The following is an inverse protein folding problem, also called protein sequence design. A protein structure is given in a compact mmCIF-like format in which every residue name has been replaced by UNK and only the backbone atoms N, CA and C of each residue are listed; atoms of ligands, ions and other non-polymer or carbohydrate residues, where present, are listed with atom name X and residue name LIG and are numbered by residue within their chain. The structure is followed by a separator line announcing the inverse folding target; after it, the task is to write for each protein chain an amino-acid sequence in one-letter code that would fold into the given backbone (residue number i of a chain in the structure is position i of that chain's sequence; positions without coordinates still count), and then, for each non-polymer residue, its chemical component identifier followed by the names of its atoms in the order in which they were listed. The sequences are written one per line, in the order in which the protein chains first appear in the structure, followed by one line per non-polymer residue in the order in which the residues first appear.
data_IF_424952771518
#
_entry.id   IF_424952771518
#
_cell.length_a   1.000
_cell.length_b   1.000
_cell.length_c   1.000
_cell.angle_alpha   90.00
_cell.angle_beta   90.00
_cell.angle_gamma   90.00
#
_symmetry.space_group_name_H-M   'P 1'
#
loop_
_entity.id
_entity.type
_entity.pdbx_description
1 polymer ?
#
# COMPACT_ATOMS: atom_id res chain seq x y z
N UNK A 1 -7.02 51.39 0.24
CA UNK A 1 -6.74 50.20 0.77
C UNK A 1 -6.95 48.81 -0.28
N UNK A 2 -7.51 49.17 -1.04
CA UNK A 2 -8.26 48.14 -1.88
C UNK A 2 -7.01 47.57 -2.79
N UNK A 3 -6.06 48.55 -3.30
CA UNK A 3 -4.71 48.18 -4.35
C UNK A 3 -3.81 47.45 -3.41
N UNK A 4 -3.85 47.53 -2.04
CA UNK A 4 -3.29 46.38 -1.50
C UNK A 4 -3.05 45.18 -1.27
N UNK A 5 -4.39 44.70 -0.99
CA UNK A 5 -4.57 43.64 -1.20
C UNK A 5 -4.40 42.78 -2.29
N UNK A 6 -4.82 43.48 -3.40
CA UNK A 6 -4.98 42.66 -4.95
C UNK A 6 -3.90 42.29 -5.10
N UNK A 7 -2.37 42.79 -4.95
CA UNK A 7 -1.26 42.20 -4.66
C UNK A 7 -1.22 40.59 -3.94
N UNK A 8 -1.51 40.40 -3.04
CA UNK A 8 -1.66 39.55 -2.23
C UNK A 8 -2.82 38.24 -2.82
N UNK A 9 -3.58 38.56 -3.18
CA UNK A 9 -4.57 37.49 -4.00
C UNK A 9 -4.10 36.73 -5.23
N UNK A 10 -3.44 37.56 -5.66
CA UNK A 10 -2.42 36.97 -6.97
C UNK A 10 -1.63 36.18 -6.35
N UNK A 11 -1.37 36.18 -5.16
CA UNK A 11 0.37 35.44 -4.36
C UNK A 11 -0.04 34.27 -3.51
N UNK A 12 -1.64 34.06 -3.12
CA UNK A 12 -2.48 33.28 -2.48
C UNK A 12 -2.57 32.22 -3.73
N UNK A 13 -2.12 31.27 -3.78
CA UNK A 13 -2.04 29.70 -4.52
C UNK A 13 -2.59 28.98 -3.07
N UNK A 14 -4.08 28.44 -2.91
CA UNK A 14 -5.15 27.92 -2.44
C UNK A 14 -4.55 26.40 -2.85
N UNK A 15 -3.40 26.52 -2.52
CA UNK A 15 -3.20 24.70 -2.44
C UNK A 15 -4.05 23.46 -1.57
N UNK A 16 -5.09 23.45 -2.23
CA UNK A 16 -5.73 22.53 -2.15
C UNK A 16 -5.11 21.45 -1.44
N UNK A 17 -5.32 20.69 -0.12
CA UNK A 17 -5.04 19.56 0.31
C UNK A 17 -5.64 18.61 -0.26
N UNK A 18 -4.41 17.30 -1.15
CA UNK A 18 -5.10 15.99 -1.75
C UNK A 18 -6.18 15.33 -0.97
N UNK A 19 -7.27 14.32 -1.18
CA UNK A 19 -8.38 13.86 -0.34
C UNK A 19 -7.43 12.43 -0.33
N UNK A 20 -7.02 12.20 0.54
CA UNK A 20 -6.95 11.04 1.42
C UNK A 20 -7.78 9.57 1.12
N UNK A 21 -8.03 9.08 0.19
CA UNK A 21 -8.59 7.79 -0.11
C UNK A 21 -8.34 6.91 0.53
N UNK A 22 -7.27 6.13 0.75
CA UNK A 22 -6.17 5.01 0.65
C UNK A 22 -6.05 5.31 2.33
N UNK A 23 -6.41 3.91 2.98
CA UNK A 23 -5.75 2.80 4.13
C UNK A 23 -4.48 2.99 4.00
N UNK A 24 -3.73 3.52 5.12
CA UNK A 24 -2.16 3.52 5.58
C UNK A 24 -1.69 2.17 5.16
N UNK A 25 -2.15 0.44 5.40
CA UNK A 25 -1.71 -0.78 5.03
C UNK A 25 -1.83 -0.63 3.47
N UNK A 26 -2.99 0.29 2.65
CA UNK A 26 -3.66 -0.16 1.10
C UNK A 26 -2.00 0.72 0.59
N UNK A 27 -1.64 2.24 1.55
CA UNK A 27 -0.17 2.48 1.00
C UNK A 27 1.04 1.45 0.98
N UNK A 28 1.38 0.62 1.75
CA UNK A 28 2.28 -0.18 1.98
C UNK A 28 2.27 -1.10 0.97
N UNK A 29 1.13 -1.80 0.15
CA UNK A 29 1.10 -2.75 -0.75
C UNK A 29 1.69 -1.73 -2.01
N UNK A 30 0.84 -0.70 -2.34
CA UNK A 30 1.33 -0.12 -3.58
C UNK A 30 2.28 0.77 -3.87
N UNK A 31 2.79 1.38 -2.86
CA UNK A 31 4.02 2.21 -2.68
C UNK A 31 5.05 1.07 -2.28
N UNK A 32 5.81 1.09 -0.67
CA UNK A 32 6.11 0.31 -0.16
C UNK A 32 6.50 -1.05 -0.94
N UNK A 33 5.77 -1.69 -0.84
CA UNK A 33 6.11 -3.32 -2.19
C UNK A 33 6.47 -3.18 -3.60
N UNK A 34 6.01 -2.54 -3.45
CA UNK A 34 6.01 -2.17 -5.46
C UNK A 34 6.99 -1.92 -5.58
N UNK A 35 7.57 -0.69 -5.03
CA UNK A 35 8.88 -0.15 -5.00
C UNK A 35 9.81 -1.14 -4.23
N UNK A 36 9.63 -1.68 -3.73
CA UNK A 36 10.63 -3.16 -3.19
C UNK A 36 11.09 -4.00 -3.96
N UNK A 37 9.74 -4.19 -4.67
CA UNK A 37 9.96 -5.22 -5.41
C UNK A 37 10.56 -5.07 -7.00
N UNK A 38 10.45 -3.88 -7.50
CA UNK A 38 10.63 -3.16 -8.86
C UNK A 38 12.46 -2.71 -8.36
N UNK A 39 12.61 -2.67 -7.53
CA UNK A 39 14.45 -2.34 -6.98
C UNK A 39 15.19 -3.51 -7.05
N UNK A 40 14.38 -4.15 -6.17
CA UNK A 40 15.01 -6.03 -6.37
C UNK A 40 15.13 -6.30 -7.63
N UNK A 41 14.26 -6.38 -8.57
CA UNK A 41 14.41 -6.61 -9.88
C UNK A 41 15.17 -6.45 -10.70
N UNK A 42 15.40 -4.75 -10.49
CA UNK A 42 16.68 -3.62 -11.29
C UNK A 42 18.21 -4.32 -10.90
N UNK A 43 18.05 -4.44 -9.37
CA UNK A 43 19.54 -4.88 -8.52
C UNK A 43 19.71 -6.17 -9.06
N UNK A 44 18.83 -7.27 -9.42
CA UNK A 44 18.76 -8.37 -9.97
C UNK A 44 19.38 -7.94 -11.52
N UNK A 45 18.77 -7.91 -12.45
CA UNK A 45 19.23 -7.34 -13.39
C UNK A 45 20.63 -6.61 -13.75
N UNK A 46 20.90 -6.21 -12.68
CA UNK A 46 22.34 -4.75 -12.78
C UNK A 46 23.91 -5.90 -12.55
N UNK A 47 24.20 -6.18 -14.10
CA UNK A 47 25.34 -6.75 -14.35
C UNK A 47 27.12 -6.03 -13.84
N UNK A 48 26.57 -4.55 -13.55
CA UNK A 48 27.61 -3.56 -12.95
C UNK A 48 28.22 -4.08 -11.62
N UNK A 49 26.75 -4.57 -10.99
CA UNK A 49 26.91 -4.84 -9.13
C UNK A 49 27.37 -6.09 -8.92
N UNK A 50 26.44 -7.06 -9.53
CA UNK A 50 26.54 -8.72 -9.77
C UNK A 50 28.19 -9.12 -10.24
N UNK A 51 28.32 -8.82 -11.31
CA UNK A 51 29.14 -9.00 -11.91
C UNK A 51 28.71 -9.97 -13.26
N UNK A 52 29.34 -10.90 -13.65
CA UNK A 52 28.81 -11.82 -14.77
C UNK A 52 28.03 -13.29 -13.70
N UNK A 53 27.05 -13.27 -14.39
CA UNK A 53 26.00 -14.08 -13.28
C UNK A 53 26.42 -15.64 -12.88
N UNK A 54 27.05 -16.09 -13.78
CA UNK A 54 27.83 -17.23 -13.62
C UNK A 54 28.85 -17.32 -13.93
N UNK A 55 30.16 -18.01 -13.40
CA UNK A 55 31.43 -18.44 -13.60
C UNK A 55 32.07 -19.37 -13.28
N UNK A 56 32.23 -20.19 -14.41
CA UNK A 56 32.65 -21.84 -14.61
C UNK A 56 34.19 -21.80 -14.86
N UNK A 57 34.69 -22.68 -13.65
CA UNK A 57 36.20 -23.17 -13.92
C UNK A 57 36.14 -24.69 -14.77
N UNK A 58 36.83 -24.61 -15.96
CA UNK A 58 37.07 -26.00 -17.16
C UNK A 58 38.01 -25.85 -16.96
N UNK A 59 38.71 -27.15 -18.64
CA UNK A 59 39.97 -27.01 -18.31
C UNK A 59 40.24 -25.92 -19.75
N UNK A 60 41.63 -25.68 -19.39
CA UNK A 60 42.22 -24.41 -20.22
C UNK A 60 42.28 -24.50 -21.43
N UNK A 61 41.82 -25.67 -22.28
CA UNK A 61 41.96 -25.66 -24.04
C UNK A 61 40.20 -25.16 -24.60
N UNK A 62 39.47 -25.12 -24.00
CA UNK A 62 37.85 -24.42 -23.85
C UNK A 62 38.01 -23.11 -23.80
N UNK A 63 37.55 -22.05 -24.30
CA UNK A 63 37.09 -20.94 -24.53
C UNK A 63 36.09 -20.69 -23.04
N UNK A 64 36.28 -20.16 -21.84
CA UNK A 64 35.49 -20.22 -20.58
C UNK A 64 34.49 -19.20 -20.85
N UNK A 65 34.27 -18.34 -21.83
CA UNK A 65 33.42 -17.29 -22.08
C UNK A 65 31.75 -18.02 -22.95
N UNK A 66 32.23 -19.53 -23.68
CA UNK A 66 31.19 -20.06 -24.39
C UNK A 66 30.81 -21.08 -23.36
N UNK A 67 31.25 -21.52 -22.40
CA UNK A 67 31.02 -22.72 -21.36
C UNK A 67 30.48 -21.45 -20.33
N UNK A 68 30.60 -20.70 -19.52
CA UNK A 68 29.56 -19.57 -18.70
C UNK A 68 28.54 -19.20 -19.56
N UNK A 69 28.28 -18.97 -20.93
CA UNK A 69 27.46 -18.96 -21.47
C UNK A 69 26.17 -19.85 -21.82
N UNK A 70 26.65 -21.02 -22.12
CA UNK A 70 26.56 -22.31 -22.47
C UNK A 70 25.77 -23.07 -20.79
N UNK A 71 26.34 -22.92 -19.94
CA UNK A 71 26.35 -23.16 -18.52
C UNK A 71 25.07 -22.58 -18.23
N UNK A 72 25.39 -20.97 -18.65
CA UNK A 72 24.16 -20.53 -18.10
C UNK A 72 23.04 -20.82 -18.52
N UNK A 73 22.64 -21.06 -19.44
CA UNK A 73 21.39 -21.05 -20.71
C UNK A 73 20.73 -22.39 -20.30
N UNK A 74 21.98 -23.52 -20.32
CA UNK A 74 21.39 -25.01 -19.71
C UNK A 74 21.22 -24.70 -18.27
N UNK A 75 20.89 -25.74 -17.58
CA UNK A 75 20.46 -26.07 -16.32
C UNK A 75 21.47 -26.57 -15.57
N UNK A 76 22.32 -25.75 -14.35
CA UNK A 76 23.07 -26.70 -14.03
C UNK A 76 22.52 -27.73 -12.33
N UNK A 77 23.03 -28.23 -12.14
CA UNK A 77 22.74 -29.28 -10.87
C UNK A 77 24.03 -29.51 -9.78
N UNK A 78 22.70 -29.76 -8.87
CA UNK A 78 23.93 -30.29 -7.69
C UNK A 78 23.54 -31.91 -6.91
N UNK A 79 24.32 -32.44 -6.53
CA UNK A 79 24.07 -34.14 -6.40
C UNK A 79 23.60 -34.29 -5.19
N UNK A 80 22.64 -34.97 -4.92
CA UNK A 80 21.81 -34.95 -3.70
C UNK A 80 22.86 -35.74 -2.38
N UNK A 81 23.19 -36.95 -2.86
CA UNK A 81 23.98 -37.17 -2.20
C UNK A 81 25.08 -36.58 -1.32
N UNK A 82 26.13 -35.56 -2.37
CA UNK A 82 26.83 -34.63 -1.79
C UNK A 82 26.40 -33.51 -0.71
N UNK A 83 24.86 -33.34 -0.69
CA UNK A 83 24.37 -32.32 -0.42
C UNK A 83 24.23 -31.94 1.22
N UNK A 84 25.02 -33.54 2.18
CA UNK A 84 25.03 -33.62 3.46
C UNK A 84 26.24 -32.66 3.83
N UNK A 85 25.78 -32.07 4.93
CA UNK A 85 26.65 -30.98 5.69
C UNK A 85 27.98 -32.15 6.11
N UNK A 86 27.87 -33.20 6.84
CA UNK A 86 28.86 -33.89 7.32
C UNK A 86 29.79 -34.62 6.90
N UNK A 87 29.78 -34.60 5.12
CA UNK A 87 30.43 -35.11 4.16
C UNK A 87 31.57 -33.81 3.70
N UNK A 88 31.48 -32.66 3.83
CA UNK A 88 31.57 -31.47 3.53
C UNK A 88 32.67 -30.98 5.10
N UNK A 89 32.14 -31.35 6.29
CA UNK A 89 33.02 -31.45 7.05
C UNK A 89 34.36 -32.00 7.23
N UNK A 90 33.97 -33.42 6.41
CA UNK A 90 35.21 -34.19 6.34
C UNK A 90 36.21 -33.92 5.43
N UNK A 91 35.83 -33.23 4.37
CA UNK A 91 36.97 -32.50 3.12
C UNK A 91 36.93 -33.69 1.97
N UNK A 92 35.74 -34.82 1.64
CA UNK A 92 35.55 -35.10 0.86
C UNK A 92 34.64 -34.51 -0.57
N UNK A 93 34.26 -33.23 -0.05
CA UNK A 93 33.46 -32.65 -1.31
C UNK A 93 34.06 -30.84 -1.29
N UNK A 94 34.32 -30.64 -2.47
CA UNK A 94 34.76 -29.21 -2.46
C UNK A 94 34.05 -28.19 -1.67
N UNK A 95 32.63 -28.68 -2.03
CA UNK A 95 31.45 -27.30 -1.85
C UNK A 95 30.40 -28.44 -1.65
N UNK A 96 29.35 -28.05 -0.90
CA UNK A 96 27.93 -28.84 -0.55
C UNK A 96 27.34 -29.41 -2.02
N UNK A 97 26.91 -30.40 -2.02
CA UNK A 97 26.07 -30.75 -3.25
C UNK A 97 27.38 -30.84 -4.77
N UNK A 98 28.34 -30.85 -4.83
CA UNK A 98 29.36 -31.06 -5.84
C UNK A 98 30.37 -32.01 -5.61
N UNK A 99 30.16 -32.75 -6.25
CA UNK A 99 31.48 -34.37 -6.08
C UNK A 99 30.96 -35.08 -7.65
N UNK A 100 32.05 -36.25 -7.52
CA UNK A 100 32.11 -37.30 -8.50
C UNK A 100 30.07 -37.74 -8.30
N UNK A 101 29.52 -38.09 -9.52
CA UNK A 101 28.46 -38.62 -9.48
C UNK A 101 28.62 -39.71 -10.76
N UNK A 102 27.82 -40.83 -10.71
CA UNK A 102 26.99 -41.94 -11.27
C UNK A 102 25.98 -41.20 -12.78
N UNK A 103 26.17 -41.05 -13.39
CA UNK A 103 24.99 -40.43 -14.77
C UNK A 103 23.83 -42.22 -14.72
N UNK A 104 22.44 -41.71 -14.12
CA UNK A 104 21.60 -43.22 -13.78
C UNK A 104 21.47 -43.54 -12.26
N UNK A 105 22.73 -43.72 -11.81
CA UNK A 105 22.71 -44.25 -10.12
C UNK A 105 22.22 -43.01 -8.90
N UNK A 106 22.49 -41.97 -9.15
CA UNK A 106 22.87 -40.54 -8.36
C UNK A 106 21.72 -39.79 -8.90
N UNK A 107 20.77 -39.60 -7.75
CA UNK A 107 19.61 -38.50 -8.32
C UNK A 107 20.22 -37.25 -7.93
N UNK A 108 20.08 -36.18 -9.35
CA UNK A 108 20.86 -34.88 -9.13
C UNK A 108 19.07 -33.63 -9.14
N UNK A 109 19.75 -32.54 -8.99
CA UNK A 109 18.70 -31.35 -8.11
C UNK A 109 19.11 -30.69 -9.75
N UNK A 110 18.07 -30.29 -10.87
CA UNK A 110 18.62 -29.06 -11.59
C UNK A 110 18.04 -27.72 -10.93
N UNK A 111 19.17 -27.12 -11.87
CA UNK A 111 18.43 -25.35 -10.92
C UNK A 111 18.90 -24.34 -12.03
N UNK A 112 17.14 -24.23 -12.27
CA UNK A 112 17.10 -23.25 -13.63
C UNK A 112 16.24 -22.02 -13.47
N UNK A 113 15.73 -22.03 -11.72
CA UNK A 113 15.05 -20.82 -11.48
C UNK A 113 15.64 -19.76 -11.28
N UNK A 114 16.89 -19.32 -11.16
CA UNK A 114 17.58 -18.01 -11.12
C UNK A 114 17.36 -17.56 -12.22
N UNK A 115 17.14 -17.88 -13.71
CA UNK A 115 16.88 -17.28 -14.72
C UNK A 115 15.56 -16.45 -15.00
N UNK A 116 14.41 -16.89 -13.82
CA UNK A 116 12.86 -16.64 -13.58
C UNK A 116 13.01 -15.34 -12.99
N UNK A 117 14.00 -15.51 -12.20
CA UNK A 117 13.93 -14.63 -10.60
C UNK A 117 13.42 -12.94 -11.13
N UNK A 118 14.18 -12.61 -11.97
CA UNK A 118 13.94 -11.07 -12.27
C UNK A 118 12.19 -10.74 -12.86
N UNK A 119 11.68 -11.87 -13.91
CA UNK A 119 10.32 -12.07 -14.70
C UNK A 119 9.30 -12.07 -13.57
N UNK A 120 9.71 -13.16 -12.62
CA UNK A 120 8.62 -13.55 -11.08
C UNK A 120 8.55 -12.33 -10.04
N UNK A 121 9.75 -11.41 -9.71
CA UNK A 121 9.48 -10.60 -8.90
C UNK A 121 9.33 -9.24 -9.41
N UNK A 122 9.15 -8.90 -10.89
CA UNK A 122 8.30 -7.34 -11.94
C UNK A 122 7.26 -8.23 -11.83
N UNK A 123 6.67 -9.62 -12.02
CA UNK A 123 5.29 -9.98 -12.00
C UNK A 123 4.37 -9.74 -10.70
N UNK A 124 4.99 -9.87 -9.83
CA UNK A 124 4.74 -9.81 -8.48
C UNK A 124 4.91 -8.04 -7.74
N UNK A 125 5.56 -7.69 -8.89
CA UNK A 125 5.13 -6.15 -8.50
C UNK A 125 4.40 -5.44 -9.12
N UNK A 126 4.06 -5.88 -10.27
CA UNK A 126 2.61 -5.45 -11.08
C UNK A 126 1.52 -6.07 -10.34
N UNK A 127 1.39 -7.75 -9.44
CA UNK A 127 0.26 -7.81 -8.75
C UNK A 127 0.10 -7.07 -7.75
N UNK A 128 1.27 -6.52 -6.87
CA UNK A 128 0.92 -5.58 -5.75
C UNK A 128 0.11 -4.42 -5.94
N UNK A 129 0.58 -3.75 -7.31
CA UNK A 129 -0.20 -2.24 -7.23
C UNK A 129 -1.72 -2.81 -8.07
N UNK A 130 -1.58 -3.92 -8.81
CA UNK A 130 -3.48 -4.54 -9.28
C UNK A 130 -5.08 -3.77 -8.40
N UNK A 131 -4.47 -4.38 -6.90
CA UNK A 131 -5.28 -4.14 -6.22
C UNK A 131 -5.99 -2.09 -6.44
N UNK A 132 -4.68 -1.13 -6.20
CA UNK A 132 -4.71 -0.16 -6.25
C UNK A 132 -5.42 0.59 -7.30
N UNK A 133 -4.91 -0.04 -8.33
CA UNK A 133 -5.47 0.39 -9.44
C UNK A 133 -6.82 0.24 -9.73
N UNK A 134 -7.37 -0.80 -9.50
CA UNK A 134 -8.98 -1.28 -9.04
C UNK A 134 -9.78 -0.24 -8.20
N UNK A 135 -9.10 -0.23 -7.50
CA UNK A 135 -10.06 0.95 -6.24
C UNK A 135 -9.77 2.05 -6.78
N UNK A 136 -8.58 2.73 -7.34
CA UNK A 136 -8.85 3.88 -8.12
C UNK A 136 -9.62 4.29 -9.17
N UNK A 137 -10.09 3.09 -10.28
CA UNK A 137 -10.38 3.55 -11.32
C UNK A 137 -12.05 3.30 -10.68
N UNK A 138 -12.45 2.34 -9.55
CA UNK A 138 -13.77 2.21 -8.96
C UNK A 138 -13.98 3.66 -8.23
N UNK A 139 -13.37 4.02 -7.70
CA UNK A 139 -13.86 5.70 -6.88
C UNK A 139 -13.66 6.68 -7.55
N UNK A 140 -13.29 6.67 -8.90
CA UNK A 140 -13.45 7.81 -10.29
C UNK A 140 -13.07 8.97 -9.85
N UNK A 141 -12.52 9.25 -9.01
CA UNK A 141 -12.43 10.36 -7.94
C UNK A 141 -13.53 11.59 -7.51
N UNK A 142 -14.22 10.59 -7.29
CA UNK A 142 -16.00 11.11 -6.20
C UNK A 142 -15.12 11.71 -5.38
N UNK A 143 -14.57 10.79 -4.11
CA UNK A 143 -14.11 11.77 -2.83
C UNK A 143 -13.78 12.85 -3.34
N UNK A 144 -12.50 12.73 -3.90
CA UNK A 144 -11.93 14.40 -4.35
C UNK A 144 -12.54 15.62 -5.39
N UNK A 145 -14.24 15.20 -5.85
CA UNK A 145 -14.89 16.48 -6.07
C UNK A 145 -16.16 16.53 -4.92
N UNK A 146 -16.52 15.88 -4.38
CA UNK A 146 -16.59 15.85 -3.44
C UNK A 146 -16.68 16.87 -1.96
N UNK A 147 -15.14 16.41 -1.75
CA UNK A 147 -14.27 17.16 -0.83
C UNK A 147 -14.44 18.51 -0.97
N UNK A 148 -13.33 18.64 -2.42
CA UNK A 148 -13.65 20.35 -3.15
C UNK A 148 -14.99 21.01 -3.64
N UNK A 149 -16.15 20.37 -3.71
CA UNK A 149 -17.46 20.85 -4.00
C UNK A 149 -17.46 21.43 -2.56
N UNK A 150 -17.73 20.80 -1.47
CA UNK A 150 -18.20 21.20 -0.30
C UNK A 150 -17.07 22.23 0.38
N UNK A 151 -16.03 22.24 0.11
CA UNK A 151 -14.85 23.46 0.40
C UNK A 151 -15.37 25.11 -0.43
N UNK A 152 -15.07 24.64 -1.83
CA UNK A 152 -16.24 25.83 -2.17
C UNK A 152 -17.45 26.08 -2.15
N UNK A 153 -18.19 25.43 -2.09
CA UNK A 153 -19.51 25.67 -1.14
C UNK A 153 -19.50 26.72 -0.09
N UNK A 154 -18.83 26.23 1.08
CA UNK A 154 -18.58 27.12 2.43
C UNK A 154 -17.72 27.80 2.31
N UNK A 155 -16.61 28.09 1.01
CA UNK A 155 -16.10 29.08 1.21
C UNK A 155 -16.80 30.55 0.48
N UNK A 156 -17.96 30.07 -0.11
CA UNK A 156 -19.13 31.14 -0.97
C UNK A 156 -20.07 31.50 0.35
N UNK A 157 -20.18 30.94 0.91
CA UNK A 157 -21.01 31.26 2.17
C UNK A 157 -20.21 32.08 3.41
N UNK A 158 -18.97 32.21 3.57
CA UNK A 158 -18.21 33.25 3.92
C UNK A 158 -17.79 34.26 3.88
N UNK A 159 -17.92 34.64 2.65
CA UNK A 159 -17.98 36.04 1.78
C UNK A 159 -18.85 36.39 1.94
N UNK A 160 -19.21 38.01 3.01
CA UNK A 160 -20.08 39.13 2.82
C UNK A 160 -20.54 39.88 1.62
N UNK A 161 -21.56 39.75 1.40
CA UNK A 161 -22.40 40.61 0.18
C UNK A 161 -21.76 41.84 0.10
N UNK A 162 -20.56 42.12 -0.95
CA UNK A 162 -19.96 43.32 -1.09
C UNK A 162 -20.88 44.07 -2.50
N UNK A 163 -21.79 45.03 -2.63
CA UNK A 163 -22.31 45.81 -3.75
C UNK A 163 -20.94 46.39 -4.41
N UNK A 164 -20.49 46.38 -5.53
CA UNK A 164 -19.23 47.22 -5.77
C UNK A 164 -20.36 48.28 -7.01
N UNK A 165 -20.24 49.04 -6.84
CA UNK A 165 -21.01 49.76 -7.66
C UNK A 165 -20.97 50.02 -9.33
N UNK A 166 -20.20 49.21 -9.99
CA UNK A 166 -20.03 48.63 -11.15
C UNK A 166 -21.07 47.46 -11.69
N UNK A 167 -21.46 47.05 -11.42
CA UNK A 167 -23.58 46.60 -11.98
C UNK A 167 -23.27 44.66 -11.88
N UNK A 168 -22.13 44.43 -11.34
CA UNK A 168 -21.86 43.06 -11.23
C UNK A 168 -22.10 42.42 -10.15
N UNK A 169 -23.78 41.34 -10.47
CA UNK A 169 -24.35 40.87 -8.86
C UNK A 169 -23.68 40.06 -8.76
N UNK A 170 -23.16 39.57 -7.65
CA UNK A 170 -22.08 38.78 -6.88
C UNK A 170 -23.49 37.96 -5.61
N UNK A 171 -24.14 36.68 -6.37
CA UNK A 171 -25.00 35.81 -5.70
C UNK A 171 -25.23 36.02 -3.66
N UNK A 172 -25.98 36.48 -3.53
CA UNK A 172 -26.05 36.29 -1.91
C UNK A 172 -26.69 35.16 -0.88
N UNK A 173 -26.42 35.60 0.46
CA UNK A 173 -26.38 34.33 1.61
C UNK A 173 -27.32 33.40 1.34
N UNK A 174 -28.66 33.65 0.73
CA UNK A 174 -29.37 32.85 0.76
C UNK A 174 -29.71 31.88 -0.66
N UNK A 175 -28.67 32.13 -1.80
CA UNK A 175 -28.27 31.39 -2.48
C UNK A 175 -27.16 30.27 -2.19
N UNK A 176 -26.18 30.69 -1.07
CA UNK A 176 -25.48 29.70 -0.55
C UNK A 176 -25.85 28.64 0.34
N UNK A 177 -26.85 29.07 0.94
CA UNK A 177 -27.79 28.18 1.87
C UNK A 177 -28.79 27.39 1.04
N UNK A 178 -29.44 27.30 0.11
CA UNK A 178 -29.62 26.57 -1.00
C UNK A 178 -29.06 25.62 -1.37
N UNK A 179 -27.84 26.06 -1.84
CA UNK A 179 -26.83 24.92 -2.23
C UNK A 179 -26.46 23.96 -1.72
N UNK A 180 -26.11 24.70 -0.26
CA UNK A 180 -25.98 23.68 0.71
C UNK A 180 -26.95 22.24 0.73
N UNK A 181 -28.22 22.75 1.00
CA UNK A 181 -29.41 22.31 0.54
C UNK A 181 -29.54 21.57 -0.41
N UNK A 182 -29.33 22.06 -1.70
CA UNK A 182 -28.82 21.08 -2.86
C UNK A 182 -28.36 20.08 -3.07
N UNK A 183 -27.33 20.41 -2.59
CA UNK A 183 -25.87 19.47 -2.48
C UNK A 183 -26.32 18.13 -0.86
N UNK A 184 -27.09 18.77 -0.09
CA UNK A 184 -27.66 17.87 1.24
C UNK A 184 -29.08 17.04 0.28
N UNK A 185 -30.08 17.54 -0.35
CA UNK A 185 -30.81 16.58 -1.10
C UNK A 185 -30.10 15.72 -2.01
N UNK A 186 -28.82 15.75 -2.50
CA UNK A 186 -28.38 15.61 -3.23
C UNK A 186 -27.51 14.10 -2.84
N UNK A 187 -27.11 14.46 -1.71
CA UNK A 187 -26.62 13.21 -0.78
C UNK A 187 -27.22 12.29 -0.12
N UNK A 188 -28.38 13.06 0.48
CA UNK A 188 -29.84 11.84 0.78
C UNK A 188 -30.76 11.26 -0.21
N UNK A 189 -30.45 11.37 -1.73
CA UNK A 189 -31.05 10.82 -2.72
C UNK A 189 -29.82 9.90 -3.37
N UNK A 190 -28.23 10.05 -2.75
CA UNK A 190 -27.67 9.24 -3.69
C UNK A 190 -26.93 8.28 -2.53
N UNK A 191 -27.78 7.86 -1.29
CA UNK A 191 -27.87 6.47 -0.44
C UNK A 191 -27.16 5.40 -1.28
N UNK A 192 -27.63 5.11 -2.27
CA UNK A 192 -26.95 3.85 -3.07
C UNK A 192 -25.05 4.39 -4.04
N UNK A 193 -25.37 5.84 -4.01
CA UNK A 193 -23.73 5.63 -4.50
C UNK A 193 -23.11 5.75 -3.44
N UNK A 194 -23.21 5.90 -2.05
CA UNK A 194 -22.11 5.58 -0.86
C UNK A 194 -22.12 4.05 -0.53
N UNK A 195 -23.30 3.39 -0.76
CA UNK A 195 -23.15 1.96 -0.78
C UNK A 195 -22.18 1.19 -1.21
N UNK A 196 -22.20 1.60 -2.90
CA UNK A 196 -21.61 1.21 -3.95
C UNK A 196 -20.11 1.35 -3.37
N UNK A 197 -19.77 2.99 -3.32
CA UNK A 197 -18.21 3.11 -2.53
C UNK A 197 -17.72 1.97 -1.54
N UNK A 198 -18.68 1.99 -0.89
CA UNK A 198 -18.15 1.53 0.97
C UNK A 198 -17.80 0.11 0.35
N UNK A 199 -18.66 -0.29 -0.30
CA UNK A 199 -18.48 -1.66 -1.07
C UNK A 199 -17.14 -2.52 -1.86
N UNK A 200 -16.83 -1.62 -2.70
CA UNK A 200 -16.02 -1.19 -3.51
C UNK A 200 -14.81 -1.48 -2.91
N UNK A 201 -14.65 -0.42 -1.84
CA UNK A 201 -13.44 -0.07 -0.76
C UNK A 201 -13.33 -1.65 0.17
N UNK A 202 -14.17 -2.24 0.39
CA UNK A 202 -14.07 -3.11 1.38
C UNK A 202 -13.50 -4.36 0.67
N UNK A 203 -14.41 -4.56 -0.58
CA UNK A 203 -13.69 -5.51 -1.51
C UNK A 203 -11.93 -5.29 -2.09
N UNK A 204 -11.33 -4.26 -1.98
CA UNK A 204 -10.58 -3.46 -2.27
C UNK A 204 -9.90 -4.35 -1.20
N UNK A 205 -9.84 -4.09 -0.05
CA UNK A 205 -9.40 -4.67 1.67
C UNK A 205 -8.99 -6.15 1.73
N UNK A 206 -10.07 -7.03 0.72
CA UNK A 206 -10.13 -8.21 0.98
C UNK A 206 -9.28 -8.83 -0.60
N UNK A 207 -9.46 -7.67 -1.83
CA UNK A 207 -8.78 -8.14 -2.63
C UNK A 207 -6.54 -8.00 -2.35
N UNK A 208 -6.78 -6.79 -1.19
CA UNK A 208 -5.16 -7.09 -1.06
C UNK A 208 -4.54 -7.50 -0.04
N UNK A 209 -5.55 -8.17 0.87
CA UNK A 209 -5.58 -9.59 1.82
C UNK A 209 -5.07 -11.15 1.13
N UNK A 210 -5.89 -11.32 -0.41
CA UNK A 210 -5.73 -12.32 -1.18
C UNK A 210 -4.48 -12.11 -1.49
N UNK A 211 -4.34 -11.12 -2.29
CA UNK A 211 -3.08 -11.08 -3.21
C UNK A 211 -2.26 -11.22 -2.36
N UNK A 212 -2.07 -10.59 -0.87
CA UNK A 212 -0.56 -11.00 -0.06
C UNK A 212 -0.47 -12.86 0.07
N UNK A 213 -1.75 -13.06 0.21
CA UNK A 213 -1.36 -14.72 0.45
C UNK A 213 -0.98 -15.43 -0.78
N UNK A 214 -1.94 -15.00 -1.96
CA UNK A 214 -0.99 -15.47 -3.31
C UNK A 214 0.45 -15.23 -3.51
N UNK A 215 0.89 -14.28 -3.16
CA UNK A 215 1.97 -13.45 -3.22
C UNK A 215 3.13 -15.11 -2.38
N UNK A 216 2.74 -14.99 -1.25
CA UNK A 216 3.57 -15.96 -0.07
C UNK A 216 3.56 -17.12 -0.80
N UNK A 217 2.15 -17.39 -1.22
CA UNK A 217 2.35 -19.24 -2.02
C UNK A 217 2.55 -19.17 -3.24
N UNK A 218 3.21 -18.68 -4.34
CA UNK A 218 3.84 -18.32 -5.54
C UNK A 218 5.10 -18.36 -5.61
N UNK A 219 5.26 -17.71 -4.05
CA UNK A 219 6.87 -17.60 -3.64
C UNK A 219 7.07 -18.86 -3.05
N UNK A 220 6.17 -19.74 -2.64
CA UNK A 220 6.83 -20.36 -1.69
C UNK A 220 6.99 -21.64 -2.70
N UNK A 221 5.91 -22.22 -3.92
CA UNK A 221 6.08 -23.12 -4.93
C UNK A 221 7.36 -22.67 -5.99
N UNK A 222 7.10 -21.51 -5.95
CA UNK A 222 8.61 -21.67 -6.99
C UNK A 222 10.05 -21.60 -6.29
N UNK A 223 10.22 -21.46 -4.87
CA UNK A 223 11.42 -22.03 -4.30
C UNK A 223 11.20 -23.55 -3.85
N UNK A 224 10.73 -24.47 -4.52
CA UNK A 224 10.11 -25.61 -4.09
C UNK A 224 9.71 -26.14 -2.51
N UNK A 225 9.14 -25.53 -1.82
CA UNK A 225 7.69 -25.16 -0.80
C UNK A 225 8.75 -24.81 0.36
N UNK A 226 10.23 -24.32 0.53
CA UNK A 226 10.76 -23.86 1.56
C UNK A 226 10.80 -22.52 1.83
N UNK A 227 9.72 -21.55 1.16
CA UNK A 227 10.00 -20.30 1.40
C UNK A 227 9.74 -19.88 3.36
N UNK A 228 8.36 -20.97 3.38
CA UNK A 228 7.84 -20.45 4.69
C UNK A 228 8.61 -20.82 6.05
N UNK A 229 9.52 -21.99 5.87
CA UNK A 229 10.51 -21.85 6.91
C UNK A 229 11.31 -21.01 7.19
N UNK A 230 11.81 -20.77 5.55
CA UNK A 230 12.61 -19.81 5.45
C UNK A 230 13.73 -18.57 6.22
N UNK A 231 12.66 -17.62 6.89
CA UNK A 231 12.95 -17.25 7.97
C UNK A 231 13.26 -17.71 9.40
N UNK A 232 12.01 -18.70 9.62
CA UNK A 232 12.93 -19.35 10.64
C UNK A 232 13.91 -20.22 10.92
N UNK A 233 14.38 -20.71 9.83
CA UNK A 233 15.85 -21.50 9.83
C UNK A 233 17.11 -20.44 9.48
N UNK A 234 17.18 -19.10 8.94
CA UNK A 234 17.76 -18.21 9.65
C UNK A 234 17.64 -17.85 10.95
N UNK A 235 16.64 -17.71 11.49
CA UNK A 235 16.45 -17.24 13.08
C UNK A 235 17.69 -18.27 13.93
N UNK A 236 17.11 -19.59 13.29
CA UNK A 236 17.93 -20.63 13.76
C UNK A 236 19.30 -20.65 13.42
N UNK A 237 19.82 -20.22 12.63
CA UNK A 237 21.19 -20.47 12.23
C UNK A 237 22.36 -19.12 13.23
N UNK A 238 22.05 -19.95 14.22
CA UNK A 238 23.38 -19.11 14.84
C UNK A 238 24.68 -18.69 14.54
N UNK A 239 25.02 -17.34 14.37
CA UNK A 239 26.22 -17.03 13.90
C UNK A 239 27.17 -18.31 14.06
N UNK A 240 27.48 -18.90 14.48
CA UNK A 240 28.40 -20.06 15.23
C UNK A 240 28.14 -21.58 14.06
N UNK A 241 27.07 -21.18 13.20
CA UNK A 241 27.53 -22.71 12.18
C UNK A 241 27.58 -22.36 11.03
N UNK A 242 28.86 -22.61 10.10
CA UNK A 242 29.70 -21.72 8.92
C UNK A 242 28.74 -22.24 7.97
N UNK A 243 27.36 -22.71 7.86
CA UNK A 243 26.76 -22.92 6.93
C UNK A 243 25.33 -23.46 7.08
N UNK A 244 24.34 -22.30 6.27
CA UNK A 244 22.69 -22.11 6.24
C UNK A 244 22.32 -23.32 5.54
N UNK A 245 20.88 -23.32 6.07
CA UNK A 245 20.45 -24.31 4.85
C UNK A 245 19.90 -24.22 3.59
N UNK A 246 20.22 -22.41 3.87
CA UNK A 246 20.22 -21.87 2.67
C UNK A 246 20.76 -22.11 1.21
N UNK A 247 21.80 -22.77 1.35
CA UNK A 247 22.44 -23.39 1.06
C UNK A 247 22.13 -24.29 0.05
N UNK A 248 21.18 -24.85 0.40
CA UNK A 248 20.68 -25.94 -0.03
C UNK A 248 19.89 -25.83 -1.34
N UNK A 249 18.84 -24.37 -0.89
CA UNK A 249 17.45 -23.89 -1.92
C UNK A 249 18.47 -22.08 -2.67
N UNK A 250 19.42 -21.60 -2.52
CA UNK A 250 20.08 -21.20 -3.19
C UNK A 250 21.63 -21.66 -3.45
N UNK A 251 21.96 -22.80 -4.32
CA UNK A 251 23.35 -23.05 -4.26
C UNK A 251 24.23 -22.01 -5.04
N UNK A 252 25.37 -21.58 -4.29
CA UNK A 252 26.30 -20.74 -4.71
C UNK A 252 27.30 -21.04 -5.28
N UNK A 253 27.37 -22.61 -5.33
CA UNK A 253 28.28 -23.67 -6.65
C UNK A 253 27.60 -24.91 -6.61
N UNK A 254 27.35 -24.81 -8.40
CA UNK A 254 26.96 -25.76 -8.96
C UNK A 254 27.63 -26.55 -9.95
N UNK A 255 27.48 -27.91 -10.47
CA UNK A 255 28.01 -28.54 -11.65
C UNK A 255 27.42 -28.17 -12.79
N UNK A 256 28.07 -28.27 -14.14
CA UNK A 256 27.69 -27.96 -15.22
C UNK A 256 28.22 -29.37 -16.52
N UNK A 257 27.99 -29.91 -17.27
CA UNK A 257 28.07 -30.54 -18.03
C UNK A 257 28.30 -30.05 -19.47
N UNK A 258 29.34 -29.59 -19.98
CA UNK A 258 29.29 -28.95 -21.19
C UNK A 258 29.70 -30.12 -22.47
N UNK A 259 28.88 -30.67 -22.92
CA UNK A 259 28.75 -31.61 -24.11
C UNK A 259 29.14 -30.66 -25.51
N UNK A 260 30.55 -31.18 -25.96
CA UNK A 260 31.57 -30.49 -27.25
C UNK A 260 31.30 -32.28 -28.01
N UNK A 261 31.54 -31.64 -29.25
CA UNK A 261 31.32 -33.16 -30.73
C UNK A 261 32.40 -32.97 -31.18
N UNK A 262 33.43 -33.62 -31.27
CA UNK A 262 34.48 -33.97 -31.76
C UNK A 262 34.21 -33.99 -33.26
N UNK A 263 35.27 -33.81 -34.39
CA UNK A 263 35.28 -33.84 -35.98
C UNK A 263 34.94 -35.46 -35.92
N UNK A 264 34.54 -36.32 -35.77
CA UNK A 264 34.00 -37.77 -36.24
C UNK A 264 32.43 -38.10 -35.25
N UNK A 265 32.24 -36.45 -34.76
CA UNK A 265 30.57 -36.63 -34.04
C UNK A 265 30.85 -37.46 -32.79
N UNK A 266 31.73 -37.46 -32.08
CA UNK A 266 31.80 -38.31 -30.64
C UNK A 266 31.80 -37.32 -30.13
N UNK A 267 30.72 -38.16 -28.97
CA UNK A 267 30.29 -36.66 -27.59
C UNK A 267 31.36 -36.94 -26.97
N UNK A 268 31.84 -35.87 -26.31
CA UNK A 268 33.29 -35.36 -25.42
C UNK A 268 32.22 -34.67 -24.30
N UNK A 269 32.32 -35.40 -23.44
CA UNK A 269 31.70 -34.59 -21.78
C UNK A 269 32.82 -33.63 -20.59
N UNK A 270 32.55 -32.61 -21.13
CA UNK A 270 33.62 -31.84 -19.88
C UNK A 270 32.51 -31.35 -18.87
N UNK A 271 32.93 -31.39 -17.29
CA UNK A 271 32.67 -31.30 -16.35
C UNK A 271 33.27 -29.27 -16.22
N UNK A 272 32.37 -28.52 -15.47
CA UNK A 272 32.45 -27.88 -15.08
C UNK A 272 32.26 -27.24 -14.04
N UNK A 273 33.11 -26.55 -12.92
CA UNK A 273 32.16 -26.34 -11.43
C UNK A 273 31.98 -24.58 -12.00
N UNK A 274 30.91 -23.98 -11.50
CA UNK A 274 30.36 -23.30 -11.67
C UNK A 274 30.01 -22.19 -10.20
N UNK A 275 30.68 -20.84 -10.09
CA UNK A 275 29.82 -19.87 -9.41
C UNK A 275 28.86 -19.12 -9.84
N UNK A 276 28.00 -19.13 -9.16
CA UNK A 276 26.45 -18.76 -9.53
C UNK A 276 26.58 -17.27 -8.38
N UNK A 277 26.93 -15.97 -8.78
CA UNK A 277 26.78 -14.87 -8.11
C UNK A 277 25.53 -14.27 -8.43
N UNK A 278 24.54 -14.74 -9.08
CA UNK A 278 23.26 -14.51 -9.27
C UNK A 278 22.41 -14.86 -7.73
N UNK A 279 22.91 -15.84 -6.98
CA UNK A 279 22.33 -16.64 -6.33
C UNK A 279 22.20 -16.25 -4.45
N UNK A 280 23.91 -15.84 -5.06
CA UNK A 280 23.94 -14.78 -3.42
C UNK A 280 23.00 -13.59 -3.16
N UNK A 281 22.88 -13.01 -4.23
CA UNK A 281 22.15 -11.81 -4.32
C UNK A 281 20.41 -12.34 -4.26
N UNK A 282 20.09 -12.89 -5.28
CA UNK A 282 18.91 -13.61 -4.76
C UNK A 282 18.29 -14.57 -3.17
N UNK A 283 19.55 -14.81 -2.84
CA UNK A 283 19.33 -15.65 -1.22
C UNK A 283 19.17 -13.97 -0.18
N UNK A 284 19.73 -12.89 -0.51
CA UNK A 284 19.10 -12.35 0.50
C UNK A 284 17.88 -11.24 0.21
N UNK A 285 17.74 -11.14 -1.23
CA UNK A 285 16.39 -10.40 -1.87
C UNK A 285 15.42 -11.84 -0.89
N UNK A 286 15.27 -12.48 -1.03
CA UNK A 286 14.04 -13.36 -0.78
C UNK A 286 14.35 -13.68 0.90
N UNK A 287 15.25 -13.81 1.33
CA UNK A 287 15.18 -13.23 2.81
C UNK A 287 14.90 -12.18 3.48
N UNK A 288 14.80 -11.00 2.59
CA UNK A 288 14.45 -10.16 3.08
C UNK A 288 12.76 -9.64 2.96
N UNK A 289 12.45 -10.16 1.74
CA UNK A 289 10.82 -10.26 1.53
C UNK A 289 10.11 -11.14 2.24
N UNK A 290 10.67 -12.24 3.02
CA UNK A 290 10.48 -13.04 3.99
C UNK A 290 9.61 -12.27 4.96
N UNK A 291 10.56 -11.26 5.68
CA UNK A 291 10.36 -10.64 6.74
C UNK A 291 9.26 -9.50 6.40
N UNK A 292 9.66 -8.71 5.28
CA UNK A 292 8.63 -8.18 4.56
C UNK A 292 7.41 -8.46 4.67
N UNK A 293 6.93 -9.88 4.15
CA UNK A 293 5.35 -10.33 3.93
C UNK A 293 5.16 -10.72 5.51
N UNK A 294 5.94 -10.99 6.43
CA UNK A 294 5.28 -11.16 7.77
C UNK A 294 4.94 -10.12 7.73
N UNK A 295 5.61 -8.61 8.31
CA UNK A 295 5.38 -7.81 8.75
C UNK A 295 3.76 -7.22 7.57
N UNK A 296 3.94 -6.82 6.39
CA UNK A 296 2.63 -7.32 5.57
C UNK A 296 1.89 -7.65 6.47
N UNK A 297 1.66 -9.32 6.72
CA UNK A 297 0.86 -10.33 7.56
C UNK A 297 -0.19 -9.63 8.45
N UNK A 298 1.11 -9.53 9.38
CA UNK A 298 0.61 -8.62 10.43
C UNK A 298 -0.09 -7.38 10.47
N UNK A 299 0.54 -6.23 9.39
CA UNK A 299 -0.78 -5.30 9.43
C UNK A 299 -1.84 -5.33 9.06
N UNK A 300 -1.83 -5.99 7.86
CA UNK A 300 -3.06 -6.92 6.67
C UNK A 300 -4.16 -7.47 8.23
N UNK A 301 -3.96 -8.38 8.61
CA UNK A 301 -4.74 -9.19 9.97
C UNK A 301 -5.31 -7.49 11.11
N UNK A 302 -4.05 -6.65 11.23
CA UNK A 302 -5.05 -5.37 12.02
C UNK A 302 -5.46 -4.99 11.41
N UNK A 303 -5.79 -4.59 10.32
CA UNK A 303 -6.53 -3.77 9.40
C UNK A 303 -7.61 -4.62 9.39
N UNK A 304 -7.90 -5.97 9.13
CA UNK A 304 -9.31 -6.62 8.75
C UNK A 304 -9.64 -6.65 9.93
N UNK A 305 -9.04 -6.87 11.23
CA UNK A 305 -9.51 -7.05 12.48
C UNK A 305 -10.22 -5.54 12.92
N UNK A 306 -9.26 -4.44 12.74
CA UNK A 306 -10.18 -3.04 12.77
C UNK A 306 -11.44 -3.24 11.81
N UNK A 307 -11.08 -3.60 10.77
CA UNK A 307 -12.63 -3.27 10.33
C UNK A 307 -13.43 -4.01 10.59
N UNK A 308 -13.57 -5.56 10.70
CA UNK A 308 -14.38 -5.52 11.85
C UNK A 308 -14.91 -5.44 12.95
N UNK A 309 -13.88 -4.98 13.71
CA UNK A 309 -14.25 -4.00 15.18
C UNK A 309 -15.47 -2.89 14.72
N UNK A 310 -15.01 -2.38 13.68
CA UNK A 310 -15.84 -1.31 13.01
C UNK A 310 -16.96 -1.34 12.83
N UNK A 311 -17.25 -2.52 12.03
CA UNK A 311 -18.91 -3.33 11.41
C UNK A 311 -19.45 -3.28 12.58
N UNK A 312 -18.84 -3.98 14.08
CA UNK A 312 -19.32 -4.82 14.90
C UNK A 312 -19.69 -3.57 15.78
N UNK A 313 -18.99 -2.60 16.15
CA UNK A 313 -19.11 -1.28 17.29
C UNK A 313 -19.98 -0.19 16.68
N UNK A 314 -20.14 -0.14 15.42
CA UNK A 314 -20.65 1.53 14.97
C UNK A 314 -22.04 1.52 15.20
N UNK A 315 -22.83 0.17 15.33
CA UNK A 315 -24.59 0.52 15.98
C UNK A 315 -24.19 0.09 17.72
N UNK A 316 -23.40 -0.35 17.82
CA UNK A 316 -23.46 -0.28 19.62
C UNK A 316 -22.86 0.12 20.47
N UNK A 317 -21.79 0.82 20.25
CA UNK A 317 -21.00 1.44 20.90
C UNK A 317 -20.84 3.20 20.53
N UNK A 318 -21.45 4.25 21.25
CA UNK A 318 -21.64 5.54 21.19
C UNK A 318 -20.22 6.12 21.64
N UNK A 319 -19.44 5.59 22.26
CA UNK A 319 -18.41 5.66 23.19
C UNK A 319 -17.04 5.66 22.18
N UNK A 320 -17.56 4.39 20.97
CA UNK A 320 -16.18 4.18 19.76
C UNK A 320 -16.60 5.06 19.37
N UNK A 321 -17.52 6.01 18.71
CA UNK A 321 -17.77 6.32 17.55
C UNK A 321 -17.33 7.64 17.71
N UNK A 322 -17.42 8.54 18.62
CA UNK A 322 -17.43 9.32 19.23
C UNK A 322 -15.18 9.41 19.21
N UNK A 323 -14.83 8.68 19.68
CA UNK A 323 -13.34 8.17 19.90
C UNK A 323 -12.71 8.06 18.25
N UNK A 324 -13.42 7.44 17.49
CA UNK A 324 -13.25 7.71 15.75
C UNK A 324 -12.83 8.25 15.53
N UNK A 325 -14.46 9.29 15.12
CA UNK A 325 -14.67 10.50 14.68
C UNK A 325 -13.76 11.36 15.27
N UNK A 326 -13.60 11.72 16.54
CA UNK A 326 -12.41 12.63 17.45
C UNK A 326 -11.12 12.51 17.01
N UNK A 327 -10.82 10.88 16.17
CA UNK A 327 -9.43 10.99 15.66
C UNK A 327 -9.28 11.52 14.19
N UNK A 328 -9.96 11.77 13.72
CA UNK A 328 -10.75 12.19 12.46
C UNK A 328 -10.73 13.75 12.47
N UNK A 329 -11.14 14.24 13.47
CA UNK A 329 -11.71 16.20 13.29
C UNK A 329 -11.62 15.94 15.03
N UNK A 330 -10.57 16.52 16.13
CA UNK A 330 -11.12 17.13 17.49
C UNK A 330 -12.30 18.08 17.34
N UNK A 331 -12.41 18.59 16.62
CA UNK A 331 -13.53 19.93 16.79
C UNK A 331 -15.07 19.59 16.88
N UNK A 332 -14.80 18.43 16.33
CA UNK A 332 -16.76 17.74 16.26
C UNK A 332 -17.01 17.07 17.70
N UNK A 333 -17.62 17.93 18.50
CA UNK A 333 -17.72 17.38 19.75
C UNK A 333 -19.14 18.04 20.31
N UNK A 334 -20.27 17.61 19.82
CA UNK A 334 -21.14 17.80 19.84
C UNK A 334 -22.07 16.38 20.25
N UNK A 335 -22.03 16.14 21.64
CA UNK A 335 -22.53 14.62 21.19
C UNK A 335 -23.75 14.08 20.72
N UNK A 336 -24.87 14.95 20.58
CA UNK A 336 -26.32 14.87 20.58
C UNK A 336 -25.74 14.53 18.99
N UNK A 337 -25.78 15.43 18.30
CA UNK A 337 -25.79 15.11 16.78
C UNK A 337 -25.45 13.72 16.17
N UNK A 338 -24.08 13.35 16.67
CA UNK A 338 -23.50 12.32 16.45
C UNK A 338 -24.59 11.39 16.52
N UNK A 339 -24.82 11.37 17.75
CA UNK A 339 -25.68 9.39 18.79
C UNK A 339 -26.70 9.69 17.58
N UNK A 340 -27.69 10.62 17.11
CA UNK A 340 -28.83 10.52 16.17
C UNK A 340 -28.18 9.92 14.75
N UNK A 341 -27.35 10.66 14.20
CA UNK A 341 -26.68 9.99 12.89
C UNK A 341 -26.50 8.54 13.00
N UNK A 342 -25.29 8.73 13.77
CA UNK A 342 -24.70 7.06 13.75
C UNK A 342 -25.62 5.75 14.02
N UNK A 343 -26.90 6.46 15.17
CA UNK A 343 -27.60 5.07 15.26
C UNK A 343 -28.56 4.53 14.15
N UNK A 344 -28.92 5.76 13.31
CA UNK A 344 -29.80 5.45 12.35
C UNK A 344 -28.94 5.17 10.68
N UNK A 345 -28.05 5.55 10.24
CA UNK A 345 -26.88 5.08 9.57
C UNK A 345 -26.68 3.96 9.37
N UNK A 346 -26.85 3.40 8.53
CA UNK A 346 -26.03 1.82 7.61
C UNK A 346 -24.78 2.03 7.72
N UNK A 347 -23.65 0.87 7.97
CA UNK A 347 -22.43 0.73 8.03
C UNK A 347 -21.93 1.56 6.57
N UNK A 348 -22.21 1.59 5.97
CA UNK A 348 -21.79 2.14 4.36
C UNK A 348 -21.97 3.25 4.38
N UNK A 349 -23.00 3.78 5.07
CA UNK A 349 -23.06 5.76 5.37
C UNK A 349 -22.07 5.92 6.28
N UNK A 350 -21.75 5.11 7.43
CA UNK A 350 -21.25 5.45 8.64
C UNK A 350 -19.44 5.42 8.20
N UNK A 351 -19.14 4.68 7.28
CA UNK A 351 -17.73 4.47 6.87
C UNK A 351 -17.47 6.08 5.97
N UNK A 352 -18.09 6.03 5.00
CA UNK A 352 -18.02 7.08 4.12
C UNK A 352 -17.65 8.85 4.93
N UNK A 353 -18.71 8.55 5.75
CA UNK A 353 -18.57 10.13 6.60
C UNK A 353 -17.48 9.65 7.48
N UNK A 354 -17.00 8.60 7.95
CA UNK A 354 -15.54 8.74 8.30
C UNK A 354 -14.51 8.90 7.55
N UNK A 355 -14.50 8.38 5.94
CA UNK A 355 -13.49 9.41 5.15
C UNK A 355 -13.90 10.67 4.74
N UNK A 356 -15.12 11.27 4.86
CA UNK A 356 -15.39 12.44 4.45
C UNK A 356 -14.86 13.13 5.76
N UNK A 357 -15.09 12.95 6.82
CA UNK A 357 -14.73 13.64 8.24
C UNK A 357 -13.12 13.55 8.06
N UNK A 358 -12.27 12.85 7.70
CA UNK A 358 -11.03 12.85 7.74
C UNK A 358 -10.48 13.71 6.77
N UNK A 359 -11.05 14.07 5.25
CA UNK A 359 -10.64 14.96 4.23
C UNK A 359 -11.04 16.07 4.46
N UNK A 360 -12.37 16.70 5.32
CA UNK A 360 -12.59 18.13 5.70
C UNK A 360 -12.05 18.64 6.74
N UNK A 361 -12.22 19.67 6.65
CA UNK A 361 -12.07 21.00 8.08
C UNK A 361 -12.86 21.07 8.97
N UNK A 362 -11.96 20.55 9.98
CA UNK A 362 -12.95 19.66 11.26
C UNK A 362 -14.75 21.13 11.53
N UNK A 363 -14.28 22.39 11.18
CA UNK A 363 -15.44 23.53 11.58
C UNK A 363 -16.36 22.81 10.27
N UNK A 364 -16.34 22.57 8.75
CA UNK A 364 -17.19 22.10 7.62
C UNK A 364 -17.66 21.37 7.87
N UNK A 365 -17.27 20.27 8.07
CA UNK A 365 -17.52 18.96 8.82
C UNK A 365 -18.79 19.06 10.16
N UNK A 366 -17.94 19.83 11.13
CA UNK A 366 -19.41 20.23 11.91
C UNK A 366 -19.98 20.69 11.58
N UNK A 367 -20.73 22.02 10.74
CA UNK A 367 -21.58 22.43 9.92
C UNK A 367 -22.37 21.49 9.12
N UNK A 368 -21.79 20.66 8.26
CA UNK A 368 -22.50 19.30 7.39
C UNK A 368 -23.26 18.24 8.75
N UNK A 369 -23.03 18.06 9.78
CA UNK A 369 -23.31 17.11 10.73
C UNK A 369 -24.52 17.13 11.17
N UNK A 370 -24.44 18.98 11.87
CA UNK A 370 -25.49 19.54 12.69
C UNK A 370 -26.57 19.37 11.32
N UNK A 371 -26.29 20.05 10.10
CA UNK A 371 -27.18 20.33 8.89
C UNK A 371 -27.92 18.33 8.70
N UNK A 372 -27.63 17.88 9.07
CA UNK A 372 -27.33 16.55 8.99
C UNK A 372 -28.55 15.91 9.90
N UNK A 373 -28.21 16.00 11.29
CA UNK A 373 -28.56 15.25 12.24
C UNK A 373 -29.88 16.09 12.48
N UNK A 374 -30.25 17.27 12.15
CA UNK A 374 -31.50 18.56 12.59
C UNK A 374 -32.94 17.61 11.53
N UNK A 375 -32.48 17.23 9.97
CA UNK A 375 -33.29 16.63 9.06
C UNK A 375 -33.86 14.86 9.44
N UNK A 376 -32.57 14.08 10.03
CA UNK A 376 -33.38 12.46 10.12
C UNK A 376 -34.17 12.89 11.56
N UNK A 377 -34.24 13.99 12.44
CA UNK A 377 -34.56 13.84 13.81
C UNK A 377 -36.24 14.53 13.64
N UNK A 378 -36.61 15.38 12.09
CA UNK A 378 -38.05 15.89 11.81
C UNK A 378 -38.19 16.84 13.04
N UNK A 379 -37.31 17.42 13.55
CA UNK A 379 -37.24 18.50 14.63
C UNK A 379 -37.51 19.49 13.95
N UNK A 380 -38.07 20.69 13.97
CA UNK A 380 -38.38 22.32 13.54
C UNK A 380 -36.88 22.69 13.76
N UNK A 381 -36.01 23.26 12.78
CA UNK A 381 -34.74 24.40 13.19
C UNK A 381 -34.61 25.53 14.29
N UNK A 382 -35.67 25.49 14.84
CA UNK A 382 -35.04 26.52 16.09
C UNK A 382 -34.86 26.14 17.78
N UNK A 383 -34.80 24.89 17.66
CA UNK A 383 -34.71 24.31 18.85
C UNK A 383 -32.99 24.35 19.12
N UNK A 384 -32.09 24.41 18.17
CA UNK A 384 -30.76 24.90 18.09
C UNK A 384 -30.19 26.05 18.45
N UNK A 385 -29.54 26.49 19.48
CA UNK A 385 -29.17 27.61 19.91
C UNK A 385 -27.48 27.63 19.20
N UNK A 386 -27.13 28.47 18.44
CA UNK A 386 -25.98 28.83 18.04
C UNK A 386 -25.44 29.46 19.10
N UNK A 387 -24.26 28.58 19.31
CA UNK A 387 -22.99 29.40 20.05
C UNK A 387 -22.00 30.09 19.29
N UNK A 388 -22.26 31.13 18.35
CA UNK A 388 -21.57 32.17 18.27
C UNK A 388 -22.06 33.53 18.15
N UNK A 389 -21.21 34.36 18.61
CA UNK A 389 -21.17 35.80 19.03
C UNK A 389 -22.66 36.37 19.11
N UNK A 390 -22.99 36.67 20.03
CA UNK A 390 -24.03 37.84 21.04
C UNK A 390 -23.17 38.26 22.50
N UNK A 391 -22.01 38.39 22.14
CA UNK A 391 -21.25 39.27 23.69
C UNK A 391 -20.94 40.14 23.28
N UNK A 392 -21.05 40.61 22.21
CA UNK A 392 -20.37 42.26 21.06
C UNK A 392 -21.49 43.07 21.26
N UNK A 393 -22.72 42.74 21.32
CA UNK A 393 -23.79 43.77 21.04
C UNK A 393 -24.32 44.53 22.50
N UNK A 394 -23.93 44.18 23.69
CA UNK A 394 -24.61 44.50 24.48
C UNK A 394 -23.97 45.79 25.70
N UNK A 395 -22.42 46.02 25.01
CA UNK A 395 -21.49 47.20 25.29
C UNK A 395 -21.52 48.38 24.50
N UNK A 396 -22.13 48.21 23.44
CA UNK A 396 -22.32 49.87 22.45
C UNK A 396 -23.69 50.36 22.51
N UNK A 397 -24.42 49.95 23.79
CA UNK A 397 -25.59 50.73 23.80
C UNK A 397 -25.74 51.49 25.30
N UNK A 398 -24.54 51.52 25.74
CA UNK A 398 -24.63 52.27 27.21
C UNK A 398 -24.20 53.43 27.22
N UNK A 399 -22.69 53.57 25.92
CA UNK A 399 -21.45 55.10 26.16
C UNK A 399 -22.10 55.80 25.77
N UNK A 400 -23.59 55.97 24.97
CA UNK A 400 -24.04 57.64 24.36
C UNK A 400 -25.08 58.28 25.46
N UNK A 401 -24.97 57.80 26.55
CA UNK A 401 -25.88 58.39 27.20
C UNK A 401 -25.32 59.26 28.70
N UNK A 402 -24.19 59.70 28.26
CA UNK A 402 -23.36 60.57 29.42
C UNK A 402 -22.75 62.10 28.76
N UNK A 403 -23.11 62.36 27.24
CA UNK A 403 -23.50 63.66 27.52
C UNK A 403 -24.20 64.54 26.90
N UNK A 404 -25.21 64.51 27.87
CA UNK A 404 -26.32 65.62 27.96
C UNK A 404 -26.74 65.87 29.40
N UNK A 405 -25.69 66.35 30.21
CA UNK A 405 -26.02 67.66 30.94
C UNK A 405 -24.86 68.34 31.43
#
# INVERSE_FOLDING_TARGET
MLKTFQCVVENVHYKSKEAVIDNFVSKLYYRASFAILLTSTILVCSRQYVGEHIRCVADHRLPIHVINTYCFFTTTFTVVKHANQSALHSGVVPHLGVGPYVENEDAVKYHAFYQWVPFMLFLQALMFYAPHYYWRNREGGRMKALVKGLQHAYLSLNIEDMKLECGVTIPSKKNARRKIILIRDAFVQRKDINKSWTTDFVISEVINAANLVVQIYITDVFLGGTFLNLGRDVLRADGTSEESPLDLVFPKVTKCNFRKYGPSGSLQLHDALCVMALNVVNEKIYVFLWFWFVVLCVLTLAALLWRLLTVILHARCLLFNRIVFGFANPQVLDLWSLVTVTKECHFSDWLFLYYLAKNLDGFVFRELFLSAAVEISDVPPETYHYASDDDDEEEAGQENAVQAT
#
